data_IF_458708673474
#
_entry.id   IF_458708673474
#
_cell.length_a   1.000
_cell.length_b   1.000
_cell.length_c   1.000
_cell.angle_alpha   90.00
_cell.angle_beta   90.00
_cell.angle_gamma   90.00
#
_symmetry.space_group_name_H-M   'P 1'
#
loop_
_entity.id
_entity.type
_entity.pdbx_description
1 polymer ?
#
# COMPACT_ATOMS: atom_id res chain seq x y z
N UNK A 1 -13.54 -1.92 13.81
CA UNK A 1 -13.22 -1.19 12.45
C UNK A 1 -11.64 -2.00 12.55
N UNK A 2 -11.90 -2.46 10.92
CA UNK A 2 -10.63 -3.75 10.56
C UNK A 2 -9.68 -2.63 10.09
N UNK A 3 -8.88 -2.97 10.85
CA UNK A 3 -7.70 -2.44 10.86
C UNK A 3 -6.51 -3.09 9.40
N UNK A 4 -6.73 -4.22 9.46
CA UNK A 4 -6.22 -5.25 8.66
C UNK A 4 -6.20 -4.89 7.00
N UNK A 5 -7.36 -4.14 6.98
CA UNK A 5 -7.67 -4.35 5.57
C UNK A 5 -6.98 -3.14 4.76
N UNK A 6 -6.71 -1.88 5.58
CA UNK A 6 -6.20 -0.69 5.62
C UNK A 6 -4.61 -0.62 5.36
N UNK A 7 -4.15 -1.43 5.59
CA UNK A 7 -2.67 -1.42 5.45
C UNK A 7 -1.60 -2.74 4.58
N UNK A 8 -0.83 -2.60 4.18
CA UNK A 8 -0.27 -3.71 3.67
C UNK A 8 0.51 -5.01 4.71
N UNK A 9 0.02 -5.85 4.93
CA UNK A 9 -0.16 -6.90 6.07
C UNK A 9 0.70 -8.07 5.39
N UNK A 10 1.31 -8.76 5.78
CA UNK A 10 1.79 -10.07 4.93
C UNK A 10 0.26 -11.09 5.73
N UNK A 11 0.32 -11.65 3.92
CA UNK A 11 -0.35 -12.55 4.18
C UNK A 11 -0.17 -13.90 5.06
N UNK A 12 1.17 -14.23 5.35
CA UNK A 12 1.09 -15.11 5.78
C UNK A 12 2.06 -14.91 7.13
N UNK A 13 1.33 -15.31 8.68
CA UNK A 13 1.66 -15.24 9.65
C UNK A 13 2.63 -15.17 9.83
N UNK A 14 3.03 -14.31 11.04
CA UNK A 14 4.41 -14.00 11.70
C UNK A 14 5.08 -14.94 12.07
N UNK A 15 4.41 -15.87 13.16
CA UNK A 15 5.05 -17.07 13.64
C UNK A 15 5.26 -18.70 12.72
N UNK A 16 4.56 -18.13 11.44
CA UNK A 16 5.55 -19.07 10.11
C UNK A 16 6.19 -18.79 9.90
N UNK A 17 6.40 -17.20 9.21
CA UNK A 17 7.49 -16.94 8.78
C UNK A 17 9.20 -16.79 10.12
N UNK A 18 8.75 -16.73 10.97
CA UNK A 18 9.56 -17.08 11.73
C UNK A 18 10.42 -18.40 11.83
N UNK A 19 9.41 -19.82 11.07
CA UNK A 19 9.92 -21.10 10.35
C UNK A 19 10.41 -21.03 9.18
N UNK A 20 10.48 -19.95 8.09
CA UNK A 20 10.72 -20.26 7.22
C UNK A 20 12.56 -19.88 7.12
N UNK A 21 13.43 -21.06 6.58
CA UNK A 21 14.98 -19.98 6.23
C UNK A 21 15.07 -19.83 5.01
N UNK A 22 15.68 -18.85 4.87
CA UNK A 22 15.35 -17.53 3.46
C UNK A 22 14.63 -16.99 3.57
N UNK A 23 13.63 -16.39 4.06
CA UNK A 23 12.58 -15.15 3.91
C UNK A 23 13.13 -14.12 3.91
N UNK A 24 13.05 -13.07 3.09
CA UNK A 24 13.60 -11.78 3.02
C UNK A 24 12.12 -10.85 3.16
N UNK A 25 12.07 -10.60 4.34
CA UNK A 25 10.74 -9.31 4.50
C UNK A 25 10.62 -8.36 3.26
N UNK A 26 9.55 -7.76 2.95
CA UNK A 26 8.90 -6.91 2.11
C UNK A 26 9.37 -5.58 2.88
N UNK A 27 10.16 -4.63 2.44
CA UNK A 27 10.89 -3.89 3.45
C UNK A 27 9.97 -2.57 4.37
N UNK A 28 8.63 -2.70 3.55
CA UNK A 28 7.26 -1.90 4.51
C UNK A 28 6.55 -2.06 4.55
N UNK A 29 6.61 -4.10 4.91
CA UNK A 29 5.12 -4.78 4.64
C UNK A 29 4.58 -4.91 6.44
N UNK A 30 3.96 -4.93 7.04
CA UNK A 30 3.53 -4.92 8.10
C UNK A 30 3.70 -6.94 8.35
N UNK A 31 4.07 -7.39 10.02
CA UNK A 31 4.36 -8.20 9.88
C UNK A 31 2.80 -8.76 10.71
N UNK A 32 2.15 -9.77 10.15
CA UNK A 32 0.89 -10.12 11.24
C UNK A 32 1.28 -11.00 11.58
N UNK A 33 0.40 -10.13 12.85
CA UNK A 33 0.01 -11.58 14.57
C UNK A 33 -1.36 -11.64 14.63
N UNK A 34 -1.42 -12.50 13.47
CA UNK A 34 -3.21 -13.20 13.39
C UNK A 34 -2.93 -13.97 14.78
N UNK A 35 -2.46 -14.86 15.19
CA UNK A 35 -2.30 -15.81 15.89
C UNK A 35 -2.40 -15.10 17.82
N UNK A 36 -2.12 -14.04 17.79
CA UNK A 36 -3.32 -13.31 18.77
C UNK A 36 -4.44 -12.88 18.94
N UNK A 37 -5.42 -13.64 17.47
CA UNK A 37 -6.54 -12.98 17.26
C UNK A 37 -7.28 -13.89 18.34
N UNK A 38 -8.86 -13.76 19.02
CA UNK A 38 -9.21 -13.00 18.76
C UNK A 38 -9.02 -11.69 20.18
N UNK A 39 -7.80 -12.24 20.64
CA UNK A 39 -7.44 -11.52 22.26
C UNK A 39 -7.00 -9.83 21.91
N UNK A 40 -6.40 -9.89 20.82
CA UNK A 40 -5.70 -8.41 19.98
C UNK A 40 -6.22 -7.30 19.71
N UNK A 41 -5.48 -6.35 20.71
CA UNK A 41 -6.63 -5.22 20.86
C UNK A 41 -7.12 -4.14 19.24
N UNK A 42 -8.04 -4.31 19.26
CA UNK A 42 -8.59 -3.75 17.66
C UNK A 42 -8.18 -3.13 17.10
N UNK A 43 -7.30 -1.72 17.71
CA UNK A 43 -6.07 -0.56 17.40
C UNK A 43 -4.95 -1.09 16.94
N UNK A 44 -4.45 -2.52 16.64
CA UNK A 44 -3.18 -2.82 17.22
C UNK A 44 -2.23 -2.17 16.08
N UNK A 45 -2.90 -2.55 14.76
CA UNK A 45 -2.32 -2.20 13.52
C UNK A 45 -2.06 -0.80 13.30
N UNK A 46 -3.11 0.11 13.56
CA UNK A 46 -3.19 1.51 13.54
C UNK A 46 -1.94 1.49 14.19
N UNK A 47 -1.80 1.57 15.36
CA UNK A 47 -0.55 1.68 16.00
C UNK A 47 0.78 1.47 16.01
N UNK A 48 0.70 0.13 15.15
CA UNK A 48 2.11 -1.02 14.84
C UNK A 48 2.41 0.46 13.41
N UNK A 49 0.98 0.03 12.08
CA UNK A 49 1.63 1.55 11.49
C UNK A 49 2.00 3.13 11.89
N UNK A 50 1.40 3.33 12.89
CA UNK A 50 1.95 4.32 12.82
C UNK A 50 3.37 4.79 13.76
N UNK A 51 3.76 3.61 14.65
CA UNK A 51 5.12 3.25 15.33
C UNK A 51 6.15 3.34 13.74
N UNK A 52 5.83 2.99 13.21
CA UNK A 52 6.71 2.39 11.61
C UNK A 52 7.15 3.70 11.27
N UNK A 53 5.73 4.35 10.71
CA UNK A 53 6.18 5.68 9.82
C UNK A 53 6.79 6.63 10.63
N UNK A 54 6.52 6.77 12.45
CA UNK A 54 6.77 8.20 12.79
C UNK A 54 8.59 8.05 13.52
N UNK A 55 8.98 6.50 13.96
CA UNK A 55 9.90 5.92 14.23
C UNK A 55 11.28 4.87 13.54
N UNK A 56 10.17 4.18 12.99
CA UNK A 56 11.33 3.28 12.41
C UNK A 56 11.54 3.83 11.05
N UNK A 57 11.09 4.06 10.09
CA UNK A 57 11.50 4.69 8.94
C UNK A 57 12.15 5.87 8.87
N UNK A 58 13.22 5.80 7.99
CA UNK A 58 14.06 7.44 8.00
C UNK A 58 13.10 8.01 7.31
N UNK A 59 12.74 9.37 7.60
CA UNK A 59 12.37 10.20 7.25
C UNK A 59 12.37 10.44 5.30
N UNK A 60 13.45 10.30 4.90
CA UNK A 60 13.59 10.59 3.47
C UNK A 60 12.62 9.23 2.89
N UNK A 61 12.88 8.23 3.41
CA UNK A 61 11.87 6.81 2.60
C UNK A 61 10.72 7.16 3.50
N UNK A 62 9.66 7.72 3.83
CA UNK A 62 8.05 7.96 4.41
C UNK A 62 7.30 8.43 2.97
N UNK A 63 8.05 8.47 1.63
CA UNK A 63 7.01 8.38 0.95
C UNK A 63 7.24 7.40 0.01
N UNK A 64 7.79 6.38 0.01
CA UNK A 64 7.97 5.51 -0.31
C UNK A 64 7.09 4.48 0.75
N UNK A 65 7.37 3.78 1.56
CA UNK A 65 6.53 3.50 2.19
C UNK A 65 5.08 3.76 2.27
N UNK A 66 4.59 4.90 2.55
CA UNK A 66 3.51 5.44 2.12
C UNK A 66 2.55 5.13 1.04
N UNK A 67 3.29 5.21 -0.07
CA UNK A 67 3.32 4.67 -1.56
C UNK A 67 2.93 2.90 -1.50
N UNK A 68 3.86 1.91 -0.65
CA UNK A 68 4.00 0.90 -0.75
C UNK A 68 2.70 0.58 -0.20
N UNK A 69 2.22 1.00 0.82
CA UNK A 69 0.74 0.57 1.68
C UNK A 69 -0.43 1.05 0.84
N UNK A 70 -0.35 2.19 0.26
CA UNK A 70 -1.41 2.75 -0.80
C UNK A 70 -1.57 1.32 -1.97
N UNK A 71 -0.41 1.03 -2.76
CA UNK A 71 -0.78 0.41 -3.59
C UNK A 71 -0.49 -1.62 -3.36
N UNK A 72 -0.43 -1.62 -1.79
CA UNK A 72 -0.35 -3.26 -1.50
C UNK A 72 -0.97 -3.61 0.11
N UNK A 73 -2.28 -2.33 0.31
CA UNK A 73 -3.38 -2.26 0.98
C UNK A 73 -4.58 -2.98 0.28
N UNK A 74 -5.26 -3.79 1.01
CA UNK A 74 -6.96 -4.62 0.86
C UNK A 74 -7.93 -3.60 -0.04
N UNK A 75 -7.86 -2.12 1.12
CA UNK A 75 -8.89 -1.27 0.45
C UNK A 75 -8.46 0.23 0.86
N UNK A 76 -8.15 0.41 -0.59
CA UNK A 76 -7.43 2.07 -0.54
C UNK A 76 -8.08 2.94 -0.08
N UNK A 77 -8.84 3.53 0.07
CA UNK A 77 -9.95 4.23 0.25
C UNK A 77 -10.29 4.34 2.27
N UNK A 78 -10.35 2.91 2.65
CA UNK A 78 -9.88 3.14 4.24
C UNK A 78 -8.60 3.47 4.84
N UNK A 79 -7.44 2.66 3.76
CA UNK A 79 -6.02 3.80 3.79
C UNK A 79 -5.87 5.17 4.23
N UNK A 80 -6.58 6.04 3.29
CA UNK A 80 -6.57 7.64 3.23
C UNK A 80 -7.26 8.08 4.19
N UNK A 81 -8.47 7.55 4.13
CA UNK A 81 -9.24 7.67 5.51
C UNK A 81 -8.90 7.77 6.84
N UNK A 82 -7.99 6.69 6.94
CA UNK A 82 -7.42 6.66 8.13
C UNK A 82 -6.09 7.71 7.79
N UNK A 83 -5.03 7.69 7.02
CA UNK A 83 -4.36 8.76 7.00
C UNK A 83 -4.92 10.01 7.87
N UNK A 84 -6.27 10.48 6.78
CA UNK A 84 -6.83 12.03 6.91
C UNK A 84 -7.23 11.98 8.33
N UNK A 85 -7.96 11.04 9.25
CA UNK A 85 -8.83 10.92 10.42
C UNK A 85 -8.61 10.28 11.27
N UNK A 86 -7.06 9.64 11.23
CA UNK A 86 -6.26 9.16 12.47
C UNK A 86 -5.08 9.60 12.48
N UNK A 87 -4.31 8.76 11.42
CA UNK A 87 -2.89 9.24 11.68
C UNK A 87 -2.56 10.56 11.96
N UNK A 88 -2.75 11.70 11.01
CA UNK A 88 -2.43 13.19 11.05
C UNK A 88 -3.05 14.09 12.19
N UNK A 89 -4.45 13.32 12.68
CA UNK A 89 -4.86 14.00 13.86
C UNK A 89 -4.12 13.61 15.44
N UNK A 90 -3.85 12.47 14.94
CA UNK A 90 -2.89 11.46 16.23
C UNK A 90 -1.23 12.05 16.62
N UNK A 91 -0.45 12.47 15.13
CA UNK A 91 0.14 13.20 14.94
C UNK A 91 0.34 14.55 15.87
N UNK A 92 -0.82 15.11 15.62
CA UNK A 92 -0.91 16.70 16.42
C UNK A 92 -0.80 16.32 18.02
N UNK A 93 -1.84 15.45 18.73
CA UNK A 93 -1.81 15.07 19.87
C UNK A 93 -0.60 14.91 20.10
N UNK A 94 -0.01 13.60 19.59
CA UNK A 94 1.57 13.27 20.10
C UNK A 94 2.68 14.44 19.96
N UNK A 95 2.59 15.09 19.19
CA UNK A 95 3.06 16.59 19.24
C UNK A 95 2.58 17.23 20.27
N UNK A 96 1.86 17.58 20.73
CA UNK A 96 1.14 18.74 21.81
C UNK A 96 1.39 18.08 23.21
N UNK A 97 1.27 16.74 23.33
CA UNK A 97 1.11 15.85 24.68
C UNK A 97 2.52 15.65 24.89
N UNK A 98 3.48 15.57 24.21
CA UNK A 98 5.11 15.06 24.54
C UNK A 98 5.21 15.44 25.87
N UNK A 99 5.79 14.08 26.51
CA UNK A 99 6.02 14.61 27.63
C UNK A 99 7.18 13.49 28.04
N UNK A 100 8.24 13.18 28.80
CA UNK A 100 8.36 12.57 28.79
C UNK A 100 7.76 11.32 30.38
N UNK A 101 7.68 10.20 29.86
CA UNK A 101 7.00 9.65 31.27
C UNK A 101 7.89 8.83 32.08
N UNK A 102 8.42 8.60 33.41
CA UNK A 102 8.71 8.03 34.59
C UNK A 102 8.01 7.04 34.59
N UNK A 103 8.49 5.63 34.13
CA UNK A 103 7.26 4.70 34.31
C UNK A 103 7.34 4.41 35.84
N UNK A 104 6.43 4.68 36.78
CA UNK A 104 5.92 4.02 37.79
C UNK A 104 5.63 2.33 37.79
N UNK A 105 6.77 1.38 37.33
CA UNK A 105 6.26 0.05 37.13
C UNK A 105 4.81 -0.30 37.55
N UNK A 106 3.86 -0.82 36.77
CA UNK A 106 2.89 -1.69 36.55
C UNK A 106 3.09 -3.23 36.78
N UNK A 107 2.97 -4.05 38.24
CA UNK A 107 2.98 -5.20 38.51
C UNK A 107 1.94 -5.40 37.58
N UNK A 108 1.60 -6.83 37.60
CA UNK A 108 0.37 -7.77 36.65
C UNK A 108 0.14 -7.91 35.33
N UNK A 109 0.98 -8.08 34.48
CA UNK A 109 0.69 -8.60 32.82
C UNK A 109 1.84 -9.47 33.01
N UNK A 110 0.83 -10.68 31.81
CA UNK A 110 1.33 -11.77 31.39
C UNK A 110 2.32 -12.12 30.33
N UNK A 111 3.48 -11.38 30.77
CA UNK A 111 4.22 -11.53 29.44
C UNK A 111 4.62 -12.77 27.95
N UNK A 112 4.66 -12.44 27.21
CA UNK A 112 4.18 -13.36 25.82
C UNK A 112 5.39 -13.26 24.76
N UNK A 113 5.34 -14.15 24.13
CA UNK A 113 6.18 -13.74 22.94
C UNK A 113 6.40 -12.28 22.47
N UNK A 114 7.69 -11.90 21.67
CA UNK A 114 7.69 -10.74 20.85
C UNK A 114 7.35 -9.26 21.39
N UNK A 115 7.38 -9.39 22.67
CA UNK A 115 7.02 -8.10 23.28
C UNK A 115 5.58 -8.06 23.47
N UNK A 116 4.74 -8.84 23.34
CA UNK A 116 3.27 -8.83 23.27
C UNK A 116 3.28 -9.25 24.86
N UNK A 117 2.07 -8.75 25.52
CA UNK A 117 1.38 -8.91 27.07
C UNK A 117 0.07 -9.34 26.56
N UNK A 118 -0.01 -10.08 27.24
CA UNK A 118 -1.81 -10.26 27.86
C UNK A 118 -2.12 -9.53 29.89
N UNK A 119 -3.29 -8.59 29.33
CA UNK A 119 -3.61 -8.06 30.39
C UNK A 119 -5.18 -7.90 30.35
N UNK A 120 -5.86 -8.24 31.54
CA UNK A 120 -7.65 -8.22 31.29
C UNK A 120 -8.11 -9.02 30.32
N UNK A 121 -7.06 -10.37 29.58
CA UNK A 121 -8.42 -10.97 28.78
C UNK A 121 -7.61 -10.33 26.97
N UNK A 122 -7.04 -9.23 27.53
CA UNK A 122 -6.45 -8.85 25.97
C UNK A 122 -4.80 -8.45 25.65
N UNK A 123 -4.86 -8.96 24.20
CA UNK A 123 -3.48 -8.94 23.76
C UNK A 123 -2.57 -8.01 23.62
N UNK A 124 -1.84 -6.78 23.67
CA UNK A 124 -1.19 -5.96 23.33
C UNK A 124 0.23 -5.87 23.42
N UNK A 125 0.72 -5.07 22.45
CA UNK A 125 2.36 -4.87 22.85
C UNK A 125 3.00 -3.63 22.98
N UNK A 126 3.47 -3.21 24.25
CA UNK A 126 3.71 -1.73 24.87
C UNK A 126 4.83 -0.84 24.13
N UNK A 127 5.27 -1.51 23.23
CA UNK A 127 6.40 -1.02 21.76
C UNK A 127 5.29 0.26 21.22
N UNK A 128 3.82 -0.69 20.87
CA UNK A 128 3.39 0.24 20.01
C UNK A 128 2.10 1.24 20.50
N UNK A 129 2.18 1.46 21.81
CA UNK A 129 1.68 2.18 22.69
C UNK A 129 1.84 3.36 22.74
N UNK A 130 0.79 4.41 22.50
CA UNK A 130 0.56 5.74 22.52
C UNK A 130 1.71 6.64 23.33
N UNK A 131 1.53 6.35 24.82
CA UNK A 131 2.31 6.74 25.80
C UNK A 131 3.59 6.17 25.30
N UNK A 132 4.19 5.18 25.13
CA UNK A 132 5.47 5.19 24.58
C UNK A 132 6.33 5.83 23.51
N UNK A 133 5.25 6.58 22.61
CA UNK A 133 6.19 7.59 21.55
C UNK A 133 5.81 9.26 22.05
N UNK A 134 4.73 9.15 22.99
CA UNK A 134 4.74 10.29 23.69
C UNK A 134 6.32 10.61 24.10
N UNK A 135 6.48 9.59 24.77
CA UNK A 135 7.64 9.63 25.92
C UNK A 135 9.03 9.67 24.71
N UNK A 136 9.06 9.13 24.09
CA UNK A 136 10.46 9.13 22.96
C UNK A 136 10.46 10.26 22.41
N UNK A 137 8.75 10.93 21.92
CA UNK A 137 9.26 12.28 21.02
C UNK A 137 10.03 13.46 21.97
N UNK A 138 9.10 13.71 22.95
CA UNK A 138 9.98 14.02 24.09
C UNK A 138 11.19 14.45 24.31
N UNK A 139 11.88 12.62 24.90
CA UNK A 139 12.89 13.13 25.40
C UNK A 139 14.13 12.85 23.54
N UNK A 140 13.60 12.42 22.95
CA UNK A 140 14.42 12.43 21.82
C UNK A 140 14.62 14.02 21.43
N UNK A 141 13.55 14.54 21.30
CA UNK A 141 13.25 15.96 20.93
C UNK A 141 12.73 16.25 19.43
N UNK A 142 12.07 15.16 19.13
CA UNK A 142 11.68 14.61 17.69
C UNK A 142 10.33 15.41 16.89
N UNK A 143 9.95 16.30 17.91
CA UNK A 143 8.86 17.15 17.39
C UNK A 143 9.12 18.03 16.06
N UNK A 144 9.84 18.17 15.76
CA UNK A 144 10.21 19.32 14.34
C UNK A 144 10.45 17.68 13.46
N UNK A 145 10.90 16.77 13.69
CA UNK A 145 11.25 15.43 12.71
C UNK A 145 9.58 15.34 12.37
N UNK A 146 8.76 14.75 13.32
CA UNK A 146 7.52 14.00 13.39
C UNK A 146 6.85 15.31 12.62
N UNK A 147 6.86 16.24 12.94
CA UNK A 147 6.00 17.34 12.20
C UNK A 147 6.03 17.30 10.84
N UNK A 148 7.68 17.07 10.40
CA UNK A 148 8.28 16.73 8.90
C UNK A 148 7.38 16.08 8.11
N UNK A 149 7.38 15.11 8.96
CA UNK A 149 6.73 13.32 8.35
C UNK A 149 4.94 14.04 8.19
N UNK A 150 4.54 14.88 9.35
CA UNK A 150 3.03 14.92 8.93
C UNK A 150 2.67 16.15 7.53
N UNK A 151 3.78 16.92 7.19
CA UNK A 151 3.68 17.29 5.73
C UNK A 151 4.02 16.41 4.82
N UNK A 152 4.76 15.04 4.74
CA UNK A 152 5.10 14.72 3.73
C UNK A 152 3.20 14.01 3.75
N UNK A 153 2.78 13.32 4.73
CA UNK A 153 1.72 12.31 4.86
C UNK A 153 0.73 13.66 3.95
N UNK A 154 0.63 14.86 4.47
CA UNK A 154 -0.34 15.69 3.51
C UNK A 154 0.01 16.18 2.26
N UNK A 155 1.34 16.18 2.03
CA UNK A 155 1.68 16.16 0.11
C UNK A 155 1.31 14.70 -0.45
N UNK A 156 1.54 13.86 0.30
CA UNK A 156 1.05 12.66 -0.37
C UNK A 156 -0.50 12.47 -0.41
N UNK A 157 -1.41 13.11 0.87
CA UNK A 157 -2.95 12.91 0.79
C UNK A 157 -3.23 14.01 -0.68
N UNK A 158 -3.03 15.30 -0.85
CA UNK A 158 -3.03 16.26 -1.28
C UNK A 158 -2.96 15.54 -2.78
N UNK A 159 -1.86 15.06 -3.20
CA UNK A 159 -1.19 14.56 -4.67
C UNK A 159 -2.45 13.34 -4.81
N UNK A 160 -2.96 12.92 -4.21
CA UNK A 160 -3.87 11.57 -4.18
C UNK A 160 -5.68 12.25 -4.63
N UNK A 161 -5.97 12.72 -3.79
CA UNK A 161 -6.88 13.66 -4.13
C UNK A 161 -6.67 15.20 -5.17
N UNK A 162 -5.75 15.15 -5.46
CA UNK A 162 -5.77 16.24 -6.84
C UNK A 162 -7.17 15.71 -7.77
N UNK A 163 -7.83 16.17 -8.20
CA UNK A 163 -8.75 15.61 -9.67
C UNK A 163 -7.37 15.50 -10.26
N UNK A 164 -7.64 14.36 -11.19
CA UNK A 164 -6.80 14.08 -12.16
C UNK A 164 -6.68 15.13 -13.52
N UNK A 165 -6.56 16.27 -13.21
CA UNK A 165 -6.68 17.81 -14.14
C UNK A 165 -5.79 18.26 -13.67
N UNK A 166 -4.22 17.87 -14.22
CA UNK A 166 -3.66 19.00 -14.18
C UNK A 166 -1.86 18.23 -14.03
N UNK A 167 -1.75 17.22 -14.31
CA UNK A 167 -0.52 16.53 -14.79
C UNK A 167 -0.35 15.64 -15.83
N UNK A 168 -0.16 16.29 -17.27
CA UNK A 168 0.64 15.57 -18.46
C UNK A 168 -0.09 13.58 -19.09
N UNK A 169 -1.04 13.67 -18.56
CA UNK A 169 -2.00 12.19 -18.71
C UNK A 169 -2.11 12.55 -20.48
N UNK A 170 -2.18 11.33 -21.43
CA UNK A 170 -2.49 11.51 -22.43
C UNK A 170 -3.84 11.02 -22.19
N UNK A 171 -4.89 11.78 -23.24
CA UNK A 171 -6.01 11.76 -23.19
C UNK A 171 -6.58 10.64 -24.68
N UNK A 172 -6.88 9.42 -24.02
CA UNK A 172 -7.79 8.30 -24.92
C UNK A 172 -8.81 8.90 -25.31
N UNK A 173 -9.02 9.42 -26.73
CA UNK A 173 -10.71 9.01 -27.50
C UNK A 173 -11.07 8.23 -27.73
N UNK A 174 -10.30 7.07 -27.97
CA UNK A 174 -10.75 5.60 -28.41
C UNK A 174 -11.77 5.21 -27.19
N UNK A 175 -11.94 3.92 -27.72
CA UNK A 175 -12.92 2.99 -26.88
C UNK A 175 -11.43 2.56 -25.91
N UNK A 176 -11.65 2.06 -24.30
CA UNK A 176 -11.03 2.00 -23.65
C UNK A 176 -10.73 0.44 -23.77
N UNK A 177 -11.21 -0.46 -24.51
CA UNK A 177 -11.07 -1.80 -24.78
C UNK A 177 -9.96 -1.85 -25.87
N UNK A 178 -9.90 -0.94 -26.69
CA UNK A 178 -8.88 -0.51 -27.81
C UNK A 178 -7.61 -0.37 -27.10
N UNK A 179 -7.42 0.39 -26.13
CA UNK A 179 -6.08 0.95 -25.12
C UNK A 179 -5.54 -0.23 -24.30
N UNK A 180 -6.81 -1.12 -23.99
CA UNK A 180 -6.38 -2.17 -23.00
C UNK A 180 -5.36 -2.99 -23.64
N UNK A 181 -6.09 -3.58 -24.81
CA UNK A 181 -5.37 -4.66 -26.02
C UNK A 181 -4.04 -4.18 -26.45
N UNK A 182 -3.96 -2.53 -27.22
CA UNK A 182 -2.97 -2.21 -27.48
C UNK A 182 -1.90 -2.18 -26.65
N UNK A 183 -2.00 -1.56 -25.17
CA UNK A 183 -0.92 -1.52 -24.50
C UNK A 183 -0.52 -3.14 -24.26
N UNK A 184 -1.51 -4.19 -23.93
CA UNK A 184 -1.01 -5.34 -23.91
C UNK A 184 -0.40 -6.02 -24.54
N UNK A 185 -0.33 -5.35 -26.08
CA UNK A 185 0.49 -6.34 -27.09
C UNK A 185 1.67 -5.08 -27.21
N UNK A 186 1.69 -4.12 -26.85
CA UNK A 186 2.99 -3.60 -26.78
C UNK A 186 4.18 -4.23 -25.56
N UNK A 187 3.59 -5.40 -24.32
CA UNK A 187 3.74 -5.83 -23.71
C UNK A 187 4.58 -6.97 -24.17
N UNK A 188 3.67 -7.86 -24.57
CA UNK A 188 3.82 -9.19 -25.59
C UNK A 188 4.93 -8.83 -26.85
N UNK A 189 4.97 -7.86 -27.27
CA UNK A 189 6.04 -7.47 -27.88
C UNK A 189 7.28 -6.87 -27.43
N UNK A 190 7.46 -6.68 -26.23
CA UNK A 190 8.26 -6.37 -25.18
C UNK A 190 8.94 -5.15 -25.38
N UNK A 191 7.93 -4.00 -25.73
CA UNK A 191 8.34 -2.54 -25.55
C UNK A 191 8.12 -2.55 -24.16
N UNK A 192 7.39 -2.87 -23.57
CA UNK A 192 7.12 -2.33 -22.10
C UNK A 192 7.38 -3.75 -20.90
N UNK A 193 8.42 -3.73 -20.16
CA UNK A 193 7.98 -4.10 -18.68
C UNK A 193 6.54 -4.94 -18.12
N UNK A 194 6.14 -5.69 -17.96
CA UNK A 194 4.58 -5.79 -17.44
C UNK A 194 5.34 -5.81 -15.86
N UNK A 195 4.25 -5.32 -15.03
CA UNK A 195 4.05 -6.19 -13.62
C UNK A 195 3.90 -7.40 -13.69
N UNK A 196 4.70 -8.03 -12.76
CA UNK A 196 4.60 -9.37 -12.00
C UNK A 196 4.12 -9.68 -11.11
N UNK A 197 3.74 -11.10 -11.09
CA UNK A 197 3.36 -11.76 -9.65
C UNK A 197 4.47 -12.65 -9.30
N UNK A 198 4.77 -13.21 -8.45
CA UNK A 198 5.93 -13.93 -7.72
C UNK A 198 5.87 -15.61 -8.23
N UNK A 199 5.40 -15.70 -9.27
CA UNK A 199 5.62 -16.97 -10.26
C UNK A 199 5.83 -16.07 -11.82
N UNK A 200 5.95 -15.54 -11.71
CA UNK A 200 6.93 -14.48 -12.82
C UNK A 200 5.67 -14.39 -13.89
N UNK A 201 4.54 -14.60 -13.37
CA UNK A 201 3.37 -14.27 -14.88
C UNK A 201 3.03 -12.55 -14.78
N UNK A 202 2.53 -12.23 -15.87
CA UNK A 202 1.92 -10.55 -15.86
C UNK A 202 0.71 -10.91 -14.54
N UNK A 203 0.63 -9.77 -13.75
CA UNK A 203 0.00 -9.25 -12.62
C UNK A 203 -1.03 -8.45 -13.43
N UNK A 204 -2.41 -8.68 -14.36
CA UNK A 204 -2.78 -8.02 -15.21
C UNK A 204 -3.93 -7.39 -14.41
N UNK A 205 -3.97 -7.43 -13.09
CA UNK A 205 -4.78 -6.24 -12.48
C UNK A 205 -4.07 -5.35 -11.85
N UNK A 206 -2.84 -5.07 -11.50
CA UNK A 206 -1.62 -3.92 -11.69
C UNK A 206 -1.55 -3.53 -12.85
N UNK A 207 -1.50 -4.21 -14.49
CA UNK A 207 -1.57 -3.45 -15.41
C UNK A 207 -2.78 -2.59 -15.89
N UNK A 208 -3.59 -3.36 -15.13
CA UNK A 208 -5.01 -2.55 -15.72
C UNK A 208 -5.02 -1.03 -14.70
N UNK A 209 -4.55 -1.25 -13.38
CA UNK A 209 -4.68 0.09 -12.59
C UNK A 209 -3.46 1.09 -13.72
N UNK A 210 -2.56 0.41 -14.09
CA UNK A 210 -1.54 1.65 -14.38
C UNK A 210 -2.55 2.03 -15.61
N UNK A 211 -2.91 0.92 -16.59
CA UNK A 211 -3.31 1.86 -18.12
C UNK A 211 -4.56 3.19 -17.32
N UNK A 212 -5.51 2.77 -16.12
CA UNK A 212 -5.69 3.67 -15.98
C UNK A 212 -5.42 4.99 -14.92
N UNK A 213 -4.14 5.04 -14.40
CA UNK A 213 -3.74 5.78 -13.82
C UNK A 213 -2.53 7.13 -15.18
N UNK A 214 -2.36 6.14 -15.99
CA UNK A 214 -1.48 6.80 -17.29
C UNK A 214 -2.42 7.33 -18.66
N UNK A 215 -3.62 7.05 -18.40
CA UNK A 215 -4.73 7.80 -19.48
C UNK A 215 -6.12 8.53 -19.18
N UNK A 216 -6.22 9.51 -19.34
CA UNK A 216 -7.69 10.19 -19.27
C UNK A 216 -8.20 9.85 -20.27
N UNK A 217 -9.40 9.40 -20.05
CA UNK A 217 -11.09 8.56 -20.96
C UNK A 217 -12.04 9.72 -20.64
N UNK A 218 -12.24 9.72 -22.21
CA UNK A 218 -13.53 10.53 -22.47
C UNK A 218 -14.84 9.64 -22.99
N UNK A 219 -15.82 9.80 -22.70
CA UNK A 219 -16.64 10.67 -21.76
C UNK A 219 -16.07 10.22 -20.40
N UNK A 220 -16.14 8.64 -20.22
CA UNK A 220 -16.31 8.10 -18.94
C UNK A 220 -14.76 7.23 -18.46
N UNK A 221 -14.58 7.38 -17.04
CA UNK A 221 -13.80 6.77 -16.76
C UNK A 221 -13.74 4.76 -16.70
N UNK A 222 -13.65 4.34 -17.65
CA UNK A 222 -13.57 2.43 -17.44
C UNK A 222 -13.40 1.92 -16.36
N UNK A 223 -14.26 0.99 -15.47
CA UNK A 223 -13.89 0.08 -14.32
C UNK A 223 -12.51 -0.86 -14.60
N UNK A 224 -11.55 -0.92 -13.67
CA UNK A 224 -11.04 -2.04 -14.01
C UNK A 224 -11.09 -3.29 -14.19
N UNK A 225 -11.88 -4.32 -14.04
CA UNK A 225 -12.87 -5.36 -14.80
C UNK A 225 -12.83 -5.37 -15.94
N UNK A 226 -12.98 -4.13 -16.54
CA UNK A 226 -13.60 -3.50 -18.21
C UNK A 226 -12.58 -3.66 -18.62
N UNK A 227 -11.12 -3.06 -18.05
CA UNK A 227 -9.80 -2.89 -18.71
C UNK A 227 -9.35 -4.47 -18.66
N UNK A 228 -9.10 -5.09 -17.26
CA UNK A 228 -8.80 -6.32 -16.98
C UNK A 228 -9.01 -7.72 -18.32
N UNK A 229 -10.49 -7.38 -18.85
CA UNK A 229 -10.61 -8.33 -19.96
C UNK A 229 -10.07 -8.29 -21.18
N UNK A 230 -9.49 -6.69 -21.20
CA UNK A 230 -9.17 -6.35 -22.52
C UNK A 230 -7.70 -6.47 -22.35
N UNK A 231 -7.00 -6.76 -21.70
CA UNK A 231 -5.76 -6.91 -21.23
C UNK A 231 -4.92 -8.06 -20.94
N UNK A 232 -5.94 -9.38 -20.58
CA UNK A 232 -5.52 -10.62 -20.47
C UNK A 232 -5.54 -11.42 -21.78
N UNK A 233 -4.37 -11.68 -22.20
CA UNK A 233 -4.41 -12.66 -23.22
C UNK A 233 -5.32 -14.12 -23.25
N UNK A 234 -5.40 -14.79 -21.97
CA UNK A 234 -6.32 -15.88 -21.97
C UNK A 234 -7.91 -15.70 -21.87
N UNK A 235 -7.94 -14.19 -22.27
CA UNK A 235 -9.88 -13.47 -22.03
C UNK A 235 -10.28 -13.99 -23.62
N UNK A 236 -11.51 -14.16 -23.71
CA UNK A 236 -12.25 -14.38 -24.88
C UNK A 236 -12.20 -13.07 -25.65
N UNK A 237 -12.49 -12.07 -24.39
CA UNK A 237 -12.81 -10.50 -24.95
C UNK A 237 -11.46 -9.99 -25.64
N UNK A 238 -10.51 -10.22 -25.65
CA UNK A 238 -8.77 -10.21 -25.90
C UNK A 238 -8.65 -10.55 -27.26
N UNK A 239 -8.73 -11.96 -27.22
CA UNK A 239 -8.74 -12.75 -28.61
C UNK A 239 -10.05 -11.98 -29.88
N UNK A 240 -11.23 -12.03 -29.18
CA UNK A 240 -11.79 -11.26 -30.22
C UNK A 240 -11.50 -9.88 -30.27
N UNK A 241 -10.67 -9.09 -29.44
CA UNK A 241 -9.84 -7.57 -29.84
C UNK A 241 -9.02 -7.97 -31.43
N UNK A 242 -7.98 -8.81 -30.54
CA UNK A 242 -7.16 -9.24 -31.70
C UNK A 242 -7.39 -9.60 -32.91
N UNK A 243 -8.47 -10.62 -32.83
CA UNK A 243 -8.99 -10.96 -34.11
C UNK A 243 -9.20 -9.92 -34.86
N UNK A 244 -10.30 -8.68 -34.55
CA UNK A 244 -10.25 -7.28 -35.13
C UNK A 244 -9.46 -6.27 -35.33
N UNK A 245 -8.72 -6.24 -34.80
CA UNK A 245 -7.21 -5.43 -34.96
C UNK A 245 -6.44 -5.72 -36.06
N UNK A 246 -6.43 -7.56 -35.93
CA UNK A 246 -5.33 -8.41 -37.10
C UNK A 246 -5.72 -8.34 -38.42
N UNK A 247 -7.39 -8.29 -38.67
CA UNK A 247 -8.51 -8.38 -39.70
C UNK A 247 -8.24 -6.46 -40.46
N UNK A 248 -8.03 -5.94 -39.84
CA UNK A 248 -7.65 -4.30 -39.78
C UNK A 248 -6.02 -4.04 -40.08
N UNK A 249 -5.21 -4.99 -40.20
CA UNK A 249 -4.08 -4.66 -40.76
C UNK A 249 -3.22 -4.22 -39.67
N UNK A 250 -4.00 -3.87 -38.26
CA UNK A 250 -2.65 -3.65 -37.10
C UNK A 250 -1.93 -4.94 -36.36
N UNK A 251 -0.54 -4.64 -36.49
CA UNK A 251 0.31 -5.63 -36.12
C UNK A 251 1.59 -4.46 -35.78
N UNK A 252 2.28 -5.16 -34.37
CA UNK A 252 3.44 -4.47 -33.68
C UNK A 252 4.40 -5.24 -34.03
N UNK A 253 5.52 -5.24 -34.57
CA UNK A 253 6.61 -5.62 -34.70
C UNK A 253 7.47 -6.40 -33.60
N UNK A 254 8.38 -7.43 -33.14
CA UNK A 254 8.86 -7.75 -32.18
C UNK A 254 9.94 -6.29 -31.66
N UNK A 255 10.70 -5.85 -30.26
CA UNK A 255 11.18 -4.70 -30.17
C UNK A 255 12.60 -5.81 -30.47
N UNK A 256 12.77 -6.72 -30.61
CA UNK A 256 14.15 -7.56 -30.11
C UNK A 256 14.42 -7.80 -32.18
N UNK A 257 13.53 -7.76 -32.82
CA UNK A 257 13.90 -7.61 -33.95
C UNK A 257 13.91 -6.24 -34.64
N UNK A 258 13.50 -4.84 -34.02
CA UNK A 258 13.52 -3.84 -34.99
C UNK A 258 14.73 -3.16 -33.95
N UNK A 259 15.24 -3.36 -32.98
CA UNK A 259 16.42 -2.56 -31.95
C UNK A 259 17.59 -3.02 -32.09
#
# INVERSE_FOLDING_TARGET
MNYNDAFAIDDVSFLERKKETGYSPEKYELKNHDYHKPKLVDDFYLKYFTRELLFEIDVLEVKEFLEYHYFNCKTTSLYLDILECKILPKIDGLIDNAQPMIEVGGHYDTKLNDGFIEKDGKIDNPNYDYGLMLHQIAFGNLQADIKKRAEIINEFLERIQLPKADLNVLIWKGKPSHLAYIISKFVEEGYFEPPLKKDGDVNIAELSRQILNSFKFIPETPSIDSIRRYSSIDDDRYQDADRKFTKSGFCVPNSKIVG
#
